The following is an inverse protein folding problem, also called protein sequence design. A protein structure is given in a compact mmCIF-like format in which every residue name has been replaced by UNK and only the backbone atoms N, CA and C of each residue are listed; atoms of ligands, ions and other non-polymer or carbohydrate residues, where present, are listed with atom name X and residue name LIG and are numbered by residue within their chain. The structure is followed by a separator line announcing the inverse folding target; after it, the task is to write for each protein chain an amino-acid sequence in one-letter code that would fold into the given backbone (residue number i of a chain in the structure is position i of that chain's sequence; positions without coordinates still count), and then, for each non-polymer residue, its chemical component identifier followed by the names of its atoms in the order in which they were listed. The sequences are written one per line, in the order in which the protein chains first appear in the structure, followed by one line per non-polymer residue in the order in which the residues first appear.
data_IF_980741187259
#
_entry.id   IF_980741187259
#
_cell.length_a   1.000
_cell.length_b   1.000
_cell.length_c   1.000
_cell.angle_alpha   90.00
_cell.angle_beta   90.00
_cell.angle_gamma   90.00
#
_symmetry.space_group_name_H-M   'P 1'
#
loop_
_entity.id
_entity.type
_entity.pdbx_description
1 polymer ?
#
# COMPACT_ATOMS: atom_id res chain seq x y z
N UNK A 1 1.07 15.16 -18.62
CA UNK A 1 1.15 13.85 -19.36
C UNK A 1 0.13 13.04 -19.18
N UNK A 2 -0.11 12.01 -20.11
CA UNK A 2 -1.54 11.24 -20.08
C UNK A 2 -0.45 9.93 -19.32
N UNK A 3 -1.10 9.14 -18.39
CA UNK A 3 -0.29 8.02 -17.65
C UNK A 3 -1.75 7.51 -17.18
N UNK A 4 -1.65 6.32 -18.31
CA UNK A 4 -2.62 5.01 -18.46
C UNK A 4 -2.15 3.87 -17.00
N UNK A 5 -3.18 3.95 -16.22
CA UNK A 5 -2.55 3.02 -14.61
C UNK A 5 -4.24 2.20 -14.39
N UNK A 6 -4.26 1.14 -14.31
CA UNK A 6 -5.34 0.74 -13.31
C UNK A 6 -5.66 0.56 -12.15
N UNK A 7 -6.76 0.77 -11.75
CA UNK A 7 -7.07 0.66 -9.86
C UNK A 7 -7.11 -0.29 -9.82
N UNK A 8 -5.13 -0.84 -8.76
CA UNK A 8 -5.39 -2.03 -8.30
C UNK A 8 -5.00 -2.00 -6.69
N UNK A 9 -4.53 -1.03 -6.37
CA UNK A 9 -3.94 -1.30 -4.58
C UNK A 9 -4.40 0.28 -4.68
N UNK A 10 -5.90 0.58 -3.72
CA UNK A 10 -6.90 1.60 -3.62
C UNK A 10 -5.98 3.27 -3.19
N UNK A 11 -5.05 2.53 -1.89
CA UNK A 11 -4.25 3.93 -0.98
C UNK A 11 -3.31 4.00 -1.79
N UNK A 12 -2.84 3.05 -2.48
CA UNK A 12 -1.05 3.35 -3.17
C UNK A 12 -1.77 4.62 -4.70
N UNK A 13 -2.75 4.05 -5.28
CA UNK A 13 -3.50 4.50 -6.46
C UNK A 13 -3.82 6.27 -5.84
N UNK A 14 -3.99 5.95 -4.40
CA UNK A 14 -5.09 7.41 -4.19
C UNK A 14 -3.77 8.31 -4.02
N UNK A 15 -3.25 8.03 -3.70
CA UNK A 15 -1.66 9.30 -3.20
C UNK A 15 -0.62 9.38 -4.87
N UNK A 16 -0.96 8.45 -5.41
CA UNK A 16 -0.30 8.73 -7.33
C UNK A 16 -1.38 9.50 -7.79
N UNK A 17 -2.20 9.23 -7.89
CA UNK A 17 -3.23 10.39 -8.40
C UNK A 17 -3.29 11.81 -7.99
N UNK A 18 -2.80 12.14 -7.08
CA UNK A 18 -2.64 13.66 -6.81
C UNK A 18 -1.65 14.06 -7.08
N UNK A 19 -0.65 13.67 -8.28
CA UNK A 19 0.28 14.04 -8.69
C UNK A 19 -0.33 14.99 -9.65
N UNK A 20 0.63 15.69 -10.76
CA UNK A 20 -0.10 16.86 -11.87
C UNK A 20 -0.35 16.54 -13.16
N UNK A 21 -0.11 15.00 -12.81
CA UNK A 21 -0.95 14.33 -14.64
C UNK A 21 -2.25 14.10 -15.11
N UNK A 22 -2.95 13.75 -15.86
CA UNK A 22 -3.67 13.67 -16.17
C UNK A 22 -4.10 11.84 -16.13
N UNK A 23 -4.45 11.22 -15.28
CA UNK A 23 -4.53 9.79 -15.03
C UNK A 23 -5.72 9.40 -15.95
N UNK A 24 -5.39 8.50 -16.67
CA UNK A 24 -6.41 7.79 -17.68
C UNK A 24 -6.70 6.02 -16.81
N UNK A 25 -7.86 5.96 -15.96
CA UNK A 25 -8.47 4.89 -15.33
C UNK A 25 -9.48 3.92 -16.12
N UNK A 26 -8.84 2.98 -16.04
CA UNK A 26 -9.78 1.88 -17.27
C UNK A 26 -11.14 1.46 -16.16
N UNK A 27 -12.07 1.59 -17.18
CA UNK A 27 -13.57 1.16 -16.67
C UNK A 27 -14.21 0.52 -17.62
N UNK A 28 -14.89 -0.71 -17.02
CA UNK A 28 -15.91 -1.76 -17.92
C UNK A 28 -17.18 -1.56 -17.18
N UNK A 29 -18.29 -1.33 -17.54
CA UNK A 29 -19.61 -1.73 -17.03
C UNK A 29 -19.85 -2.58 -15.65
N UNK A 30 -19.58 -3.61 -15.32
CA UNK A 30 -19.51 -4.69 -14.40
C UNK A 30 -18.54 -3.95 -12.96
N UNK A 31 -17.71 -3.11 -13.79
CA UNK A 31 -16.24 -2.74 -12.67
C UNK A 31 -15.78 -3.67 -11.96
N UNK A 32 -15.18 -4.67 -12.98
CA UNK A 32 -14.53 -5.70 -12.99
C UNK A 32 -13.01 -5.75 -12.43
N UNK A 33 -12.27 -6.95 -12.13
CA UNK A 33 -11.01 -6.28 -11.57
C UNK A 33 -10.17 -5.54 -13.22
N UNK A 34 -10.28 -6.26 -14.04
CA UNK A 34 -9.60 -5.28 -15.14
C UNK A 34 -10.48 -4.02 -15.79
N UNK A 35 -11.13 -3.39 -14.84
CA UNK A 35 -11.80 -2.31 -15.58
C UNK A 35 -12.85 -1.25 -14.06
N UNK A 36 -12.01 -1.72 -12.97
CA UNK A 36 -12.82 -1.07 -11.71
C UNK A 36 -13.17 0.17 -12.06
N UNK A 37 -12.38 1.23 -12.76
CA UNK A 37 -12.76 2.53 -12.32
C UNK A 37 -11.97 3.29 -11.25
N UNK A 38 -12.65 4.82 -11.08
CA UNK A 38 -12.33 5.44 -9.65
C UNK A 38 -12.76 4.51 -8.35
N UNK A 39 -11.28 5.09 -7.43
CA UNK A 39 -11.86 4.93 -6.20
C UNK A 39 -13.66 4.67 -5.53
N UNK A 40 -14.31 3.87 -4.45
CA UNK A 40 -15.78 4.46 -4.17
C UNK A 40 -15.58 4.76 -2.77
N UNK A 41 -14.29 4.60 -2.35
CA UNK A 41 -14.19 4.61 -0.69
C UNK A 41 -13.23 5.92 0.10
N UNK A 42 -12.51 6.09 -1.50
CA UNK A 42 -11.62 7.67 -1.57
C UNK A 42 -12.05 8.54 -2.24
N UNK A 43 -11.14 9.69 -1.50
CA UNK A 43 -11.65 10.88 -2.68
C UNK A 43 -10.43 11.16 -3.48
N UNK A 44 -10.75 10.81 -5.01
CA UNK A 44 -9.86 11.45 -6.11
C UNK A 44 -10.04 12.42 -6.54
N UNK A 45 -8.77 13.27 -6.93
CA UNK A 45 -8.57 14.40 -7.89
C UNK A 45 -9.32 14.15 -9.01
N UNK A 46 -10.08 15.20 -9.59
CA UNK A 46 -10.28 15.68 -11.23
C UNK A 46 -9.85 15.26 -12.47
N UNK A 47 -8.24 15.00 -12.05
CA UNK A 47 -7.74 14.88 -13.17
C UNK A 47 -7.37 12.94 -13.07
N UNK A 48 -8.16 12.23 -12.66
CA UNK A 48 -8.18 11.40 -12.32
C UNK A 48 -9.86 10.95 -13.27
N UNK A 49 -9.21 10.31 -14.69
CA UNK A 49 -10.66 10.50 -15.40
C UNK A 49 -10.57 8.93 -15.77
N UNK A 50 -12.04 8.69 -15.84
CA UNK A 50 -12.38 6.91 -16.15
C UNK A 50 -12.29 7.25 -18.01
N UNK A 51 -11.68 5.96 -18.39
CA UNK A 51 -11.62 5.68 -20.03
C UNK A 51 -12.53 4.39 -20.04
N UNK A 52 -13.01 3.94 -21.41
CA UNK A 52 -13.44 2.67 -21.52
C UNK A 52 -12.22 2.38 -22.38
N UNK A 53 -12.70 0.65 -22.96
CA UNK A 53 -11.54 0.15 -24.16
C UNK A 53 -11.44 0.89 -25.03
N UNK A 54 -12.55 1.39 -25.70
CA UNK A 54 -12.45 2.01 -27.03
C UNK A 54 -11.63 3.46 -26.73
N UNK A 55 -12.38 3.92 -25.61
CA UNK A 55 -11.52 5.49 -25.26
C UNK A 55 -10.65 5.82 -24.83
N UNK A 56 -9.77 4.89 -24.37
CA UNK A 56 -8.26 4.21 -23.91
C UNK A 56 -7.63 3.77 -25.79
N UNK A 57 -8.08 3.29 -25.80
CA UNK A 57 -7.32 3.24 -27.35
C UNK A 57 -7.01 4.03 -27.92
N UNK A 58 -8.10 5.37 -28.04
CA UNK A 58 -7.95 6.64 -29.19
C UNK A 58 -7.38 7.46 -28.17
N UNK A 59 -6.96 7.15 -27.22
CA UNK A 59 -6.01 8.77 -26.23
C UNK A 59 -4.70 8.62 -26.24
N UNK A 60 -3.90 10.14 -26.54
CA UNK A 60 -2.66 9.54 -26.22
C UNK A 60 -2.17 9.42 -24.98
N UNK A 61 -0.99 8.38 -24.90
CA UNK A 61 -0.61 7.92 -23.92
C UNK A 61 0.61 7.58 -23.14
N UNK A 62 1.12 8.92 -22.23
CA UNK A 62 2.94 9.35 -22.71
C UNK A 62 3.58 7.88 -21.93
N UNK A 63 3.12 7.61 -20.86
CA UNK A 63 3.04 6.97 -19.87
C UNK A 63 2.48 5.62 -19.06
N UNK A 64 2.55 4.38 -19.28
CA UNK A 64 1.75 3.38 -18.71
C UNK A 64 2.13 2.65 -17.32
N UNK A 65 1.50 2.57 -16.40
CA UNK A 65 2.31 1.86 -15.52
C UNK A 65 1.29 0.48 -14.87
N UNK A 66 2.06 -0.33 -14.96
CA UNK A 66 1.89 -1.65 -14.69
C UNK A 66 1.73 -2.38 -13.22
N UNK A 67 0.99 -2.85 -12.80
CA UNK A 67 1.03 -3.14 -11.35
C UNK A 67 0.33 -4.93 -11.49
N UNK A 68 0.16 -5.58 -12.28
CA UNK A 68 0.08 -7.05 -12.44
C UNK A 68 1.09 -7.93 -13.50
N UNK A 69 1.32 -9.23 -12.99
CA UNK A 69 1.53 -9.67 -14.39
C UNK A 69 0.46 -9.96 -15.73
N UNK A 70 -0.31 -9.88 -15.39
CA UNK A 70 -1.70 -9.94 -16.74
C UNK A 70 -1.60 -8.59 -17.21
N UNK A 71 -1.16 -7.74 -16.60
CA UNK A 71 -0.97 -6.64 -17.45
C UNK A 71 -0.28 -6.36 -18.65
N UNK A 72 1.40 -7.05 -18.07
CA UNK A 72 2.63 -7.26 -18.99
C UNK A 72 2.45 -8.62 -19.96
N UNK A 73 2.25 -9.66 -19.27
CA UNK A 73 2.17 -10.86 -19.83
C UNK A 73 1.14 -11.54 -20.41
N UNK A 74 -0.19 -11.26 -19.97
CA UNK A 74 -1.52 -11.57 -20.50
C UNK A 74 -1.98 -10.45 -21.59
N UNK A 75 -1.45 -9.64 -22.12
CA UNK A 75 -1.76 -8.76 -23.50
C UNK A 75 -2.79 -8.07 -22.70
N UNK A 76 -2.85 -7.79 -21.73
CA UNK A 76 -4.25 -6.93 -21.06
C UNK A 76 -3.97 -5.44 -21.64
N UNK A 77 -2.79 -5.24 -20.95
CA UNK A 77 -2.65 -3.38 -21.34
C UNK A 77 -2.39 -3.20 -22.65
N UNK A 78 -2.18 -4.23 -23.58
CA UNK A 78 -2.09 -3.59 -24.97
C UNK A 78 -2.96 -3.79 -25.93
N UNK A 79 -4.41 -4.80 -25.08
CA UNK A 79 -5.46 -4.65 -25.76
C UNK A 79 -6.38 -3.39 -25.29
N UNK A 80 -5.88 -2.95 -24.53
CA UNK A 80 -6.55 -1.52 -23.70
C UNK A 80 -5.85 -0.62 -24.77
N UNK A 81 -4.78 -0.31 -24.50
CA UNK A 81 -3.95 0.55 -25.66
C UNK A 81 -4.08 1.07 -27.00
N UNK A 82 -4.96 -0.20 -27.45
CA UNK A 82 -5.22 -0.46 -29.21
C UNK A 82 -4.49 -1.25 -29.65
N UNK A 83 -3.35 -2.26 -29.36
CA UNK A 83 -2.37 -2.76 -29.77
C UNK A 83 -1.09 -2.24 -29.32
N UNK A 84 -0.94 -1.02 -29.10
CA UNK A 84 0.75 -0.64 -27.93
C UNK A 84 0.82 -1.32 -27.14
N UNK A 85 2.11 -1.75 -27.36
CA UNK A 85 2.95 -2.78 -26.50
C UNK A 85 3.50 -1.68 -25.51
N UNK A 86 3.26 -2.17 -24.30
CA UNK A 86 4.44 -1.63 -23.13
C UNK A 86 5.81 -1.77 -23.23
N UNK A 87 6.63 -0.62 -23.40
CA UNK A 87 7.99 -0.68 -23.32
C UNK A 87 8.71 -0.79 -24.58
N UNK A 88 7.61 -0.64 -25.68
CA UNK A 88 7.95 -0.63 -26.71
C UNK A 88 7.45 0.02 -27.93
N UNK A 89 6.49 0.35 -27.79
CA UNK A 89 5.42 1.70 -28.74
C UNK A 89 4.56 2.55 -27.74
N UNK A 90 4.46 2.23 -26.67
CA UNK A 90 4.57 3.45 -25.26
C UNK A 90 5.22 3.01 -23.66
N UNK A 91 6.20 3.54 -23.44
CA UNK A 91 6.89 3.88 -22.49
C UNK A 91 6.00 3.68 -21.17
N UNK A 92 6.71 2.41 -20.59
CA UNK A 92 6.35 1.96 -19.14
C UNK A 92 7.00 1.49 -18.01
N UNK A 93 6.16 1.90 -17.30
CA UNK A 93 6.73 1.27 -15.73
C UNK A 93 6.03 0.36 -15.22
N UNK A 94 6.46 -0.90 -14.38
CA UNK A 94 6.45 -1.65 -13.52
C UNK A 94 6.43 -1.24 -12.10
N UNK A 95 5.30 -1.27 -11.55
CA UNK A 95 5.19 -1.27 -9.96
C UNK A 95 5.30 -2.62 -9.10
N UNK A 96 6.32 -3.09 -8.36
CA UNK A 96 5.99 -4.06 -7.58
C UNK A 96 5.40 -4.07 -6.11
N UNK A 97 4.25 -4.01 -6.07
CA UNK A 97 3.71 -3.79 -4.50
C UNK A 97 3.95 -5.47 -3.68
N UNK A 98 4.40 -6.53 -3.78
CA UNK A 98 4.47 -7.37 -3.60
C UNK A 98 5.52 -8.18 -2.89
N UNK A 99 6.15 -8.60 -1.56
CA UNK A 99 7.10 -9.54 -1.78
C UNK A 99 7.01 -10.87 -2.66
N UNK A 100 7.75 -11.53 -2.87
CA UNK A 100 7.95 -12.67 -3.45
C UNK A 100 7.36 -13.98 -2.65
N UNK A 101 6.32 -14.67 -3.09
CA UNK A 101 5.52 -15.79 -2.61
C UNK A 101 5.97 -16.86 -3.58
N UNK A 102 6.13 -17.45 -2.98
CA UNK A 102 6.71 -18.90 -2.89
C UNK A 102 8.04 -19.27 -2.87
N UNK A 103 8.50 -19.70 -4.06
CA UNK A 103 10.59 -19.88 -3.37
C UNK A 103 10.99 -18.63 -3.43
N UNK A 104 11.37 -17.64 -2.31
CA UNK A 104 10.81 -16.35 -2.12
C UNK A 104 12.48 -16.02 -2.02
N UNK A 105 13.76 -16.77 -2.20
CA UNK A 105 14.91 -16.70 -2.41
C UNK A 105 15.63 -17.18 -3.79
N UNK A 106 14.71 -17.53 -4.73
CA UNK A 106 14.43 -17.90 -6.27
C UNK A 106 13.73 -17.34 -7.45
N UNK A 107 12.62 -17.13 -6.67
CA UNK A 107 11.79 -15.84 -7.41
C UNK A 107 12.09 -14.81 -8.35
N UNK A 108 12.04 -15.16 -9.86
CA UNK A 108 12.26 -13.99 -10.91
C UNK A 108 10.65 -13.44 -10.67
N UNK A 109 10.95 -11.96 -11.15
CA UNK A 109 10.10 -11.02 -11.38
C UNK A 109 9.08 -11.34 -12.56
N UNK A 110 7.95 -11.52 -12.97
CA UNK A 110 7.30 -11.12 -14.30
C UNK A 110 7.79 -10.54 -15.43
N UNK A 111 8.77 -9.19 -15.07
CA UNK A 111 9.16 -7.97 -15.90
C UNK A 111 10.87 -8.61 -15.92
N UNK A 112 11.21 -9.48 -15.61
CA UNK A 112 12.62 -9.56 -15.21
C UNK A 112 13.61 -10.24 -16.79
N UNK A 113 14.45 -9.43 -17.25
CA UNK A 113 14.80 -9.35 -18.72
C UNK A 113 14.02 -8.39 -19.45
N UNK A 114 13.38 -7.15 -19.21
CA UNK A 114 12.95 -6.78 -20.14
C UNK A 114 13.59 -4.75 -19.99
N UNK A 115 14.84 -4.83 -20.68
CA UNK A 115 15.27 -3.45 -20.40
C UNK A 115 14.87 -2.48 -21.04
N UNK A 116 13.33 -2.50 -21.75
CA UNK A 116 12.78 -1.59 -22.17
C UNK A 116 11.29 -1.11 -21.17
N UNK A 117 11.84 -1.77 -20.00
CA UNK A 117 10.65 -1.43 -18.86
C UNK A 117 11.54 -0.63 -17.73
N UNK A 118 11.09 -0.14 -17.32
CA UNK A 118 11.74 0.43 -15.23
C UNK A 118 10.61 -0.20 -14.39
N UNK A 119 11.39 -1.40 -13.57
CA UNK A 119 10.83 -2.24 -12.70
C UNK A 119 11.03 -1.01 -11.20
N UNK A 120 9.98 -0.68 -10.91
CA UNK A 120 9.91 0.17 -9.66
C UNK A 120 9.11 -0.83 -8.35
N UNK A 121 10.43 -1.01 -7.50
CA UNK A 121 9.45 -1.28 -6.07
C UNK A 121 8.93 -0.41 -4.83
N UNK A 122 8.22 -1.32 -4.43
CA UNK A 122 7.85 -0.01 -3.02
C UNK A 122 8.05 0.29 -1.99
N UNK A 123 9.25 -0.59 -1.54
CA UNK A 123 10.50 -1.13 -0.31
C UNK A 123 11.61 -1.24 -1.13
N UNK A 124 13.03 -1.07 -0.35
CA UNK A 124 13.72 -2.24 -0.24
C UNK A 124 13.67 -3.27 -0.30
N UNK A 125 13.04 -3.93 1.07
CA UNK A 125 12.83 -5.34 0.64
C UNK A 125 12.68 -6.22 -0.35
N UNK A 126 11.57 -5.40 -0.79
CA UNK A 126 10.55 -5.83 -2.27
C UNK A 126 12.59 -5.83 -3.43
N UNK A 127 13.14 -5.02 -3.34
CA UNK A 127 14.31 -4.90 -4.48
C UNK A 127 15.38 -5.64 -3.88
N UNK A 128 15.46 -6.23 -2.82
CA UNK A 128 16.65 -7.38 -2.36
C UNK A 128 15.78 -8.43 -2.68
N UNK A 129 14.89 -9.26 -2.72
CA UNK A 129 14.35 -10.27 -2.60
C UNK A 129 13.66 -10.48 -4.37
N UNK A 130 13.58 -9.66 -5.00
CA UNK A 130 13.21 -9.79 -6.37
C UNK A 130 14.24 -10.02 -7.57
N UNK A 131 14.49 -11.21 -8.13
CA UNK A 131 15.10 -10.96 -9.29
C UNK A 131 14.96 -10.80 -10.29
N UNK A 132 15.38 -9.45 -10.79
CA UNK A 132 14.77 -8.05 -11.82
C UNK A 132 15.40 -8.75 -13.45
N UNK A 133 16.94 -9.71 -13.36
CA UNK A 133 17.76 -9.61 -14.25
C UNK A 133 18.05 -8.65 -14.73
N UNK A 134 17.68 -8.31 -16.20
CA UNK A 134 18.49 -7.25 -16.60
C UNK A 134 17.40 -5.57 -16.60
N UNK A 135 15.98 -6.41 -16.45
CA UNK A 135 15.37 -5.20 -15.94
C UNK A 135 16.08 -3.91 -15.17
N UNK A 136 15.65 -2.91 -15.41
CA UNK A 136 16.07 -1.35 -14.52
C UNK A 136 15.34 -1.63 -13.23
N UNK A 137 15.79 -1.04 -12.14
CA UNK A 137 15.20 -1.15 -10.91
C UNK A 137 15.49 -0.04 -10.50
N UNK A 138 14.31 0.51 -9.46
CA UNK A 138 14.64 1.58 -8.82
C UNK A 138 13.32 1.55 -7.13
N UNK A 139 13.84 2.35 -6.74
CA UNK A 139 12.91 2.16 -5.16
C UNK A 139 11.89 3.63 -5.38
N UNK A 140 10.92 3.48 -4.73
CA UNK A 140 9.94 4.61 -4.82
C UNK A 140 8.72 4.04 -3.33
N UNK A 141 9.31 4.90 -2.08
CA UNK A 141 8.85 4.30 -1.79
C UNK A 141 7.33 4.99 -1.27
N UNK A 142 6.34 4.49 -0.52
CA UNK A 142 5.18 4.69 -0.04
C UNK A 142 4.97 6.24 -0.04
N UNK A 143 4.08 6.99 -0.25
CA UNK A 143 3.67 8.42 0.48
C UNK A 143 1.80 8.20 0.70
N UNK A 144 1.63 8.86 1.29
CA UNK A 144 0.01 9.00 2.12
C UNK A 144 -0.13 10.07 1.97
N UNK A 145 -1.51 10.67 1.32
CA UNK A 145 -1.93 11.83 1.89
C UNK A 145 -2.83 11.64 3.36
N UNK A 146 -2.16 12.70 3.48
CA UNK A 146 -1.80 13.20 5.27
C UNK A 146 -3.46 13.19 5.91
N UNK A 147 -3.99 12.11 6.45
CA UNK A 147 -5.22 12.32 7.41
C UNK A 147 -5.46 13.78 8.25
N UNK A 148 -4.31 14.02 9.11
CA UNK A 148 -3.91 14.88 9.93
C UNK A 148 -3.95 14.09 10.92
N UNK A 149 -3.40 14.97 12.20
CA UNK A 149 -3.18 14.10 13.06
C UNK A 149 -4.85 14.03 13.91
N UNK A 150 -5.26 12.40 14.31
CA UNK A 150 -6.76 12.14 14.82
C UNK A 150 -6.80 11.51 16.05
N UNK A 151 -5.41 10.95 16.62
CA UNK A 151 -5.60 10.12 17.58
C UNK A 151 -6.20 10.64 18.73
N UNK A 152 -7.22 10.25 19.39
CA UNK A 152 -7.39 10.34 20.47
C UNK A 152 -7.37 9.24 21.86
N UNK A 153 -7.14 7.76 21.09
CA UNK A 153 -6.85 6.77 22.64
C UNK A 153 -7.39 6.64 23.71
N UNK A 154 -9.12 7.31 23.06
CA UNK A 154 -10.02 6.92 24.22
C UNK A 154 -10.12 5.55 24.49
N UNK A 155 -10.42 4.89 23.47
CA UNK A 155 -10.89 3.57 23.80
C UNK A 155 -9.25 2.43 24.22
N UNK A 156 -9.44 1.99 25.51
CA UNK A 156 -8.50 0.95 25.78
C UNK A 156 -8.64 -0.47 25.23
N UNK A 157 -8.43 0.19 24.21
CA UNK A 157 -8.07 -1.27 22.83
C UNK A 157 -7.28 -1.07 21.80
N UNK A 158 -7.10 -2.47 21.18
CA UNK A 158 -6.09 -2.02 19.85
C UNK A 158 -6.74 -1.83 18.84
N UNK A 159 -6.64 -1.37 17.76
CA UNK A 159 -6.79 -1.37 16.03
C UNK A 159 -5.95 -2.28 15.15
N UNK A 160 -6.74 -3.52 14.44
CA UNK A 160 -5.69 -3.75 13.58
C UNK A 160 -6.62 -3.70 12.27
N UNK A 161 -5.93 -3.68 11.44
CA UNK A 161 -6.28 -3.54 10.18
C UNK A 161 -5.48 -4.85 8.79
N UNK A 162 -6.69 -5.97 8.75
CA UNK A 162 -6.36 -6.75 7.57
C UNK A 162 -7.41 -6.71 6.67
N UNK A 163 -7.21 -6.91 5.37
CA UNK A 163 -7.95 -7.58 4.13
C UNK A 163 -7.92 -8.82 3.86
N UNK A 164 -8.84 -9.29 4.07
CA UNK A 164 -9.54 -10.49 3.56
C UNK A 164 -8.58 -11.42 4.40
N UNK A 165 -8.53 -11.56 6.04
CA UNK A 165 -8.36 -11.86 6.90
C UNK A 165 -8.14 -13.62 7.03
N UNK A 166 -9.52 -14.28 6.64
CA UNK A 166 -10.00 -15.40 6.95
C UNK A 166 -8.82 -16.11 5.71
N UNK A 167 -8.59 -15.60 4.42
CA UNK A 167 -8.38 -15.79 3.26
C UNK A 167 -6.60 -16.20 2.76
N UNK A 168 -6.06 -14.99 3.61
CA UNK A 168 -4.62 -14.84 3.47
C UNK A 168 -4.08 -15.73 5.01
N UNK A 169 -4.75 -15.61 6.57
CA UNK A 169 -4.62 -16.24 7.32
C UNK A 169 -3.30 -16.03 7.95
N UNK A 170 -2.19 -17.11 8.02
CA UNK A 170 -0.82 -16.83 7.86
C UNK A 170 0.15 -15.95 7.52
N UNK A 171 -0.33 -15.19 6.15
CA UNK A 171 0.51 -14.11 5.44
C UNK A 171 0.25 -12.82 6.63
N UNK A 172 -0.83 -12.68 6.99
CA UNK A 172 -1.52 -11.18 8.02
C UNK A 172 -1.03 -11.73 9.28
N UNK A 173 -1.29 -12.77 9.83
CA UNK A 173 -1.05 -13.19 11.32
C UNK A 173 -2.16 -12.88 11.71
N UNK A 174 -3.03 -13.06 10.68
CA UNK A 174 -4.66 -13.20 11.39
C UNK A 174 -4.76 -14.39 12.59
N UNK A 175 -4.13 -15.32 12.38
CA UNK A 175 -3.81 -16.77 13.43
C UNK A 175 -3.37 -16.08 14.62
N UNK A 176 -2.65 -15.46 15.06
CA UNK A 176 -2.13 -14.15 16.07
C UNK A 176 -3.41 -13.49 16.83
N UNK A 177 -4.37 -13.13 16.20
CA UNK A 177 -5.27 -12.36 16.47
C UNK A 177 -5.92 -12.86 17.80
N UNK A 178 -6.19 -14.27 18.34
CA UNK A 178 -6.86 -15.00 19.06
C UNK A 178 -5.40 -14.84 20.56
N UNK A 179 -4.64 -14.93 20.49
CA UNK A 179 -3.41 -14.85 21.18
C UNK A 179 -3.71 -13.45 21.81
N UNK A 180 -3.32 -12.21 20.92
CA UNK A 180 -2.96 -10.68 20.92
C UNK A 180 -4.85 -10.39 21.95
N UNK A 181 -5.71 -10.83 21.49
CA UNK A 181 -7.06 -10.93 22.03
C UNK A 181 -7.42 -11.24 23.49
N UNK A 182 -6.76 -12.13 23.73
CA UNK A 182 -6.64 -12.90 25.18
C UNK A 182 -5.90 -11.98 25.98
N UNK A 183 -4.83 -10.58 25.79
CA UNK A 183 -4.24 -9.90 26.48
C UNK A 183 -5.11 -8.30 26.26
N UNK A 184 -5.42 -8.39 25.51
CA UNK A 184 -6.13 -7.09 25.26
C UNK A 184 -7.58 -6.82 24.14
N UNK A 185 -8.18 -6.04 24.28
CA UNK A 185 -9.71 -6.26 23.39
C UNK A 185 -9.03 -5.60 22.13
N UNK A 186 -9.56 -6.55 20.98
CA UNK A 186 -8.95 -6.04 19.79
C UNK A 186 -10.11 -5.31 18.66
N UNK A 187 -10.08 -4.47 17.74
CA UNK A 187 -10.84 -4.19 16.83
C UNK A 187 -10.37 -4.63 15.65
N UNK A 188 -11.47 -5.30 14.75
CA UNK A 188 -10.63 -5.44 13.21
C UNK A 188 -11.51 -4.67 12.29
N UNK A 189 -10.63 -4.18 11.35
CA UNK A 189 -11.17 -3.67 10.52
C UNK A 189 -10.59 -4.27 9.02
N UNK A 190 -11.00 -3.79 7.92
CA UNK A 190 -10.94 -4.11 6.44
C UNK A 190 -11.63 -5.24 5.70
N UNK A 191 -11.31 -5.44 4.36
CA UNK A 191 -12.17 -6.12 3.50
C UNK A 191 -12.38 -7.34 4.23
N UNK A 192 -13.67 -7.98 4.15
CA UNK A 192 -13.96 -9.39 4.23
C UNK A 192 -13.79 -9.73 6.07
N UNK A 193 -13.36 -8.64 7.21
CA UNK A 193 -13.75 -8.42 8.36
C UNK A 193 -14.53 -9.04 9.45
N UNK A 194 -16.10 -8.95 8.54
CA UNK A 194 -17.04 -8.91 9.47
C UNK A 194 -17.06 -10.74 9.65
N UNK A 195 -16.41 -11.60 8.15
CA UNK A 195 -16.23 -12.99 8.78
C UNK A 195 -15.87 -13.60 10.10
N UNK A 196 -14.84 -12.38 10.74
CA UNK A 196 -14.09 -12.54 11.99
C UNK A 196 -14.83 -11.84 13.00
N UNK A 197 -15.68 -11.10 12.80
CA UNK A 197 -16.62 -10.44 13.54
C UNK A 197 -15.97 -9.14 14.14
N UNK A 198 -14.95 -8.82 13.11
CA UNK A 198 -14.67 -7.44 12.42
C UNK A 198 -15.76 -6.40 11.58
N UNK A 199 -14.79 -5.39 11.67
CA UNK A 199 -16.09 -4.19 10.55
C UNK A 199 -15.49 -3.60 9.55
N UNK A 200 -16.31 -4.08 8.26
CA UNK A 200 -15.92 -3.93 6.67
C UNK A 200 -16.76 -2.78 6.17
N UNK A 201 -16.01 -2.39 4.75
CA UNK A 201 -16.39 -1.67 3.98
C UNK A 201 -16.76 0.14 4.00
N UNK A 202 -15.84 0.29 5.64
CA UNK A 202 -15.95 1.76 5.91
C UNK A 202 -14.77 2.52 4.78
N UNK A 203 -15.97 3.53 4.68
CA UNK A 203 -14.84 4.66 3.92
C UNK A 203 -13.81 4.86 4.51
N UNK A 204 -12.63 5.38 3.93
CA UNK A 204 -11.19 5.66 4.39
C UNK A 204 -11.28 6.93 5.61
N UNK A 205 -11.95 7.61 5.43
CA UNK A 205 -11.97 8.62 6.26
C UNK A 205 -12.72 8.66 7.39
N UNK A 206 -14.02 7.11 7.22
CA UNK A 206 -14.41 6.54 8.98
C UNK A 206 -13.49 5.76 9.40
N UNK A 207 -12.85 4.66 8.68
CA UNK A 207 -11.61 4.18 9.09
C UNK A 207 -10.56 4.52 9.90
N UNK A 208 -10.01 5.54 9.49
CA UNK A 208 -9.11 6.88 9.98
C UNK A 208 -9.89 7.36 11.42
N UNK A 209 -10.86 7.66 11.75
CA UNK A 209 -11.42 8.27 12.62
C UNK A 209 -11.44 6.90 13.82
N UNK A 210 -12.32 5.45 13.08
CA UNK A 210 -11.93 4.30 14.29
C UNK A 210 -10.98 4.16 14.24
N UNK A 211 -9.60 3.92 13.55
CA UNK A 211 -8.46 3.22 14.21
C UNK A 211 -7.79 4.49 15.25
N UNK A 212 -8.57 5.93 15.08
CA UNK A 212 -7.36 6.93 15.83
C UNK A 212 -8.25 6.98 17.67
N UNK A 213 -9.60 6.23 17.32
CA UNK A 213 -10.03 6.05 19.13
C UNK A 213 -9.45 5.05 19.95
N UNK A 214 -8.62 4.39 19.07
CA UNK A 214 -8.34 3.29 19.94
C UNK A 214 -6.61 3.40 20.24
N UNK A 215 -6.20 2.62 21.35
CA UNK A 215 -4.64 3.42 22.12
C UNK A 215 -4.24 2.77 21.26
N UNK A 216 -3.90 1.81 20.87
CA UNK A 216 -2.53 1.22 19.88
C UNK A 216 -2.86 0.62 18.25
N UNK A 217 -2.02 0.84 17.78
CA UNK A 217 -2.36 -0.09 16.17
C UNK A 217 -1.57 -1.10 16.41
N UNK A 218 -2.15 -2.35 16.05
CA UNK A 218 -1.17 -3.88 15.78
C UNK A 218 -1.50 -4.14 14.45
N UNK A 219 -0.09 -4.49 14.30
CA UNK A 219 0.10 -4.94 12.58
C UNK A 219 1.04 -6.06 13.25
N UNK A 220 0.04 -7.67 12.79
CA UNK A 220 0.52 -8.67 12.62
C UNK A 220 1.06 -9.26 11.20
N UNK A 221 1.05 -8.63 10.61
CA UNK A 221 1.10 -9.21 9.49
C UNK A 221 2.81 -9.71 9.23
N UNK A 222 2.75 -10.85 8.50
CA UNK A 222 4.42 -12.08 8.25
C UNK A 222 5.11 -11.44 7.17
N UNK A 223 4.39 -11.51 6.48
CA UNK A 223 4.45 -11.64 5.05
C UNK A 223 4.04 -10.77 4.13
N UNK A 224 4.19 -9.52 3.66
CA UNK A 224 3.69 -8.34 2.69
C UNK A 224 4.97 -7.40 2.54
N UNK A 225 5.02 -6.60 1.54
CA UNK A 225 5.99 -5.41 1.56
C UNK A 225 6.40 -4.46 2.58
N UNK A 226 5.39 -3.61 2.64
CA UNK A 226 4.81 -3.13 3.89
C UNK A 226 3.43 -2.39 3.63
N UNK A 227 2.54 -2.57 5.05
CA UNK A 227 1.31 -2.36 4.94
C UNK A 227 1.13 -1.19 5.14
N UNK A 228 -0.08 -0.47 3.71
CA UNK A 228 -0.24 1.00 4.08
C UNK A 228 -0.60 1.82 5.21
N UNK A 229 -1.52 0.75 5.76
CA UNK A 229 -2.88 0.65 6.69
C UNK A 229 -1.39 0.88 8.24
N UNK A 230 -0.36 0.68 8.39
CA UNK A 230 0.84 0.68 9.49
C UNK A 230 1.01 2.30 8.92
N UNK A 231 1.67 2.85 8.02
CA UNK A 231 2.01 4.17 7.34
C UNK A 231 0.80 4.79 7.91
N UNK A 232 -0.35 4.62 7.52
CA UNK A 232 -1.84 5.62 7.73
C UNK A 232 -1.72 5.53 9.43
N UNK A 233 -1.90 4.85 9.94
CA UNK A 233 -1.71 4.61 11.57
C UNK A 233 -0.69 5.53 11.82
N UNK A 234 0.40 5.74 12.11
CA UNK A 234 1.45 6.21 12.25
C UNK A 234 1.33 7.79 11.60
N UNK A 235 0.63 8.00 10.61
CA UNK A 235 0.12 9.67 10.28
C UNK A 235 -0.87 9.88 11.15
N UNK A 236 -1.78 9.15 11.26
CA UNK A 236 -3.08 9.48 12.41
C UNK A 236 -2.58 10.01 14.16
N UNK A 237 -1.21 9.53 14.10
CA UNK A 237 -0.36 9.84 15.42
C UNK A 237 -0.98 8.30 16.53
N UNK A 238 -1.00 7.17 16.05
CA UNK A 238 -1.31 6.26 16.84
C UNK A 238 0.08 5.23 16.98
N UNK A 239 -0.03 4.97 18.85
CA UNK A 239 1.47 4.25 18.50
C UNK A 239 1.39 2.60 17.96
N UNK A 240 2.64 2.28 17.55
CA UNK A 240 2.49 0.99 16.87
C UNK A 240 3.09 -0.30 17.63
N UNK A 241 2.41 -1.54 17.39
CA UNK A 241 3.09 -2.45 18.16
C UNK A 241 2.80 -3.77 17.06
N UNK A 242 4.12 -4.09 16.48
CA UNK A 242 4.15 -4.94 15.10
C UNK A 242 5.26 -6.52 15.05
N UNK A 243 4.88 -6.90 13.67
CA UNK A 243 5.73 -7.74 13.83
C UNK A 243 7.02 -7.38 13.20
N UNK A 244 8.45 -7.55 13.63
CA UNK A 244 9.17 -7.05 13.00
C UNK A 244 10.01 -7.73 11.68
N UNK A 245 9.25 -7.77 10.34
CA UNK A 245 8.87 -8.64 9.58
C UNK A 245 9.45 -7.81 8.20
N UNK A 246 9.78 -8.00 6.85
CA UNK A 246 9.71 -7.25 6.02
C UNK A 246 10.46 -5.88 5.73
N UNK A 247 9.52 -4.85 5.53
CA UNK A 247 10.36 -3.44 5.72
C UNK A 247 9.84 -2.71 7.05
N UNK A 248 9.20 -3.50 8.12
CA UNK A 248 8.49 -2.49 9.20
C UNK A 248 9.56 -2.29 9.95
N UNK A 249 10.77 -3.05 10.04
CA UNK A 249 12.21 -2.63 10.88
C UNK A 249 12.68 -1.26 10.33
N UNK A 250 12.58 -1.26 9.26
CA UNK A 250 13.01 0.24 7.94
C UNK A 250 11.70 1.50 8.51
N UNK A 251 11.24 0.92 8.64
CA UNK A 251 9.46 2.09 8.84
C UNK A 251 9.17 2.42 10.04
N UNK A 252 9.34 1.66 11.00
CA UNK A 252 9.09 2.12 12.53
C UNK A 252 10.17 2.52 13.07
N UNK A 253 10.96 3.53 13.64
CA UNK A 253 11.55 4.09 14.69
C UNK A 253 11.23 3.27 16.42
N UNK A 254 12.29 3.16 16.94
CA UNK A 254 11.92 2.70 18.32
C UNK A 254 10.99 3.30 19.16
N UNK A 255 11.35 4.60 19.09
CA UNK A 255 10.09 5.82 19.86
C UNK A 255 8.73 6.10 19.52
N UNK A 256 8.60 4.96 18.15
CA UNK A 256 7.02 5.13 17.26
C UNK A 256 6.49 3.98 17.98
N UNK A 257 7.05 2.88 18.76
CA UNK A 257 6.16 1.69 19.01
C UNK A 257 7.44 0.30 19.47
N UNK A 258 6.74 -0.52 19.42
CA UNK A 258 7.61 -2.00 19.87
C UNK A 258 7.02 -2.90 18.50
N UNK A 259 8.48 -3.74 17.53
CA UNK A 259 8.76 -3.99 16.93
C UNK A 259 9.47 -5.20 17.61
N UNK A 260 8.68 -6.36 17.12
CA UNK A 260 10.11 -7.75 17.46
C UNK A 260 9.20 -8.93 16.57
N UNK A 261 10.45 -10.06 16.71
CA UNK A 261 9.74 -11.14 15.85
C UNK A 261 9.17 -12.26 17.29
N UNK A 262 9.05 -11.59 18.39
CA UNK A 262 8.45 -12.15 19.60
C UNK A 262 7.40 -12.19 20.30
N UNK A 263 6.00 -12.60 19.65
CA UNK A 263 5.14 -12.89 19.64
C UNK A 263 4.59 -12.05 21.24
N UNK A 264 5.30 -12.78 22.66
CA UNK A 264 5.21 -12.15 23.66
C UNK A 264 5.75 -10.72 24.06
N UNK A 265 6.78 -10.27 23.64
CA UNK A 265 6.92 -8.88 23.32
C UNK A 265 5.82 -8.26 22.53
N UNK A 266 5.33 -8.42 22.35
CA UNK A 266 4.14 -7.88 21.58
C UNK A 266 3.01 -7.47 22.74
N UNK A 267 2.57 -8.81 22.95
CA UNK A 267 2.08 -8.87 24.14
C UNK A 267 1.94 -7.98 25.57
N UNK A 268 3.21 -7.70 25.60
CA UNK A 268 3.53 -7.00 27.03
C UNK A 268 3.58 -5.49 26.40
N UNK A 269 4.09 -4.91 25.04
CA UNK A 269 3.86 -3.97 24.79
C UNK A 269 2.68 -3.08 24.55
N UNK A 270 1.23 -4.28 23.72
CA UNK A 270 0.03 -4.25 23.68
C UNK A 270 -0.53 -3.75 25.10
N UNK A 271 -0.38 -4.90 26.22
CA UNK A 271 -0.81 -4.58 27.53
C UNK A 271 -0.24 -3.06 28.17
N UNK A 272 1.12 -2.72 27.86
CA UNK A 272 1.68 -1.13 28.04
C UNK A 272 0.71 -0.41 27.41
N UNK A 273 0.91 -0.22 26.28
CA UNK A 273 0.02 1.18 25.45
C UNK A 273 -1.26 0.99 26.33
N UNK A 274 -1.94 -0.12 26.03
CA UNK A 274 -3.65 -0.16 26.48
C UNK A 274 -4.09 0.50 27.69
N UNK A 275 -2.59 0.38 28.76
CA UNK A 275 -2.82 0.64 30.34
C UNK A 275 -2.32 1.91 30.28
N UNK A 276 -1.33 2.80 29.64
CA UNK A 276 -0.79 4.09 29.49
C UNK A 276 -0.90 4.67 28.56
N UNK A 277 -1.98 5.64 28.53
CA UNK A 277 -1.83 6.51 27.69
C UNK A 277 -1.63 7.48 27.36
N UNK A 278 -0.57 8.08 27.95
CA UNK A 278 0.48 9.01 28.21
C UNK A 278 1.80 8.36 27.25
N UNK A 279 2.39 7.08 27.97
CA UNK A 279 3.27 6.37 27.17
C UNK A 279 2.65 5.86 25.23
N UNK A 280 1.12 5.59 25.33
CA UNK A 280 0.71 5.20 23.98
C UNK A 280 0.97 7.04 23.29
N UNK A 281 0.30 7.94 23.90
CA UNK A 281 0.40 9.58 22.94
C UNK A 281 1.51 10.18 22.75
N UNK A 282 2.63 9.87 23.70
CA UNK A 282 4.21 9.70 23.07
C UNK A 282 4.74 8.91 21.86
N UNK A 283 4.63 7.67 22.10
CA UNK A 283 4.96 7.14 21.18
C UNK A 283 3.82 7.31 19.23
N UNK A 284 2.79 7.05 19.88
CA UNK A 284 1.95 8.02 18.57
C UNK A 284 2.69 9.04 18.04
N UNK A 285 3.01 10.62 18.55
CA UNK A 285 3.75 11.85 18.30
C UNK A 285 4.76 11.01 17.53
N UNK A 286 6.17 10.46 17.84
CA UNK A 286 7.18 9.91 17.28
C UNK A 286 6.63 9.02 16.18
N UNK A 287 5.73 8.43 15.83
CA UNK A 287 5.16 7.84 14.94
C UNK A 287 4.69 8.48 13.73
N UNK A 288 3.74 10.10 13.85
CA UNK A 288 3.39 10.99 13.33
C UNK A 288 4.86 11.72 12.58
N UNK A 289 5.80 11.88 13.57
CA UNK A 289 6.93 12.61 13.01
C UNK A 289 7.70 11.79 11.80
N UNK A 290 7.69 10.46 12.80
CA UNK A 290 8.78 9.61 11.26
C UNK A 290 8.18 9.33 9.97
N UNK A 291 6.72 8.88 10.20
CA UNK A 291 5.91 9.28 9.24
C UNK A 291 5.62 10.09 7.91
N UNK A 292 5.56 11.39 8.84
CA UNK A 292 5.41 12.40 8.02
C UNK A 292 7.00 12.86 6.97
N UNK A 293 8.07 12.61 7.83
CA UNK A 293 9.14 13.04 7.11
C UNK A 293 9.36 12.03 5.80
N UNK A 294 9.19 10.57 6.15
CA UNK A 294 9.61 9.63 5.27
C UNK A 294 8.44 9.31 4.53
N UNK A 295 7.14 9.49 4.61
CA UNK A 295 6.10 8.93 3.95
C UNK A 295 5.30 9.95 3.21
N UNK A 296 5.35 11.47 3.69
CA UNK A 296 5.19 12.20 3.09
C UNK A 296 4.83 12.61 1.57
N UNK A 297 3.46 12.69 1.05
CA UNK A 297 3.23 13.15 -0.48
C UNK A 297 3.75 13.46 -1.07
N UNK A 298 3.70 15.06 -0.63
CA UNK A 298 4.89 15.67 -1.37
C UNK A 298 6.29 14.77 -2.22
N UNK A 299 7.15 14.26 -1.03
CA UNK A 299 8.45 13.44 -1.59
C UNK A 299 7.81 12.51 -2.55
N UNK A 300 6.55 11.82 -2.31
CA UNK A 300 6.30 10.79 -3.07
C UNK A 300 6.06 11.20 -4.80
N UNK A 301 5.30 11.82 -4.96
CA UNK A 301 4.82 12.96 -6.18
C UNK A 301 6.06 13.48 -6.89
N UNK A 302 7.24 14.42 -6.06
CA UNK A 302 8.46 14.30 -6.92
C UNK A 302 8.88 13.37 -7.31
N UNK A 303 9.33 12.08 -6.03
CA UNK A 303 9.71 10.96 -6.64
C UNK A 303 9.56 10.36 -7.97
N UNK A 304 7.93 10.27 -8.25
CA UNK A 304 7.35 9.69 -9.08
C UNK A 304 6.90 10.69 -10.31
N UNK A 305 7.05 12.09 -10.29
CA UNK A 305 7.25 12.87 -11.41
C UNK A 305 8.85 12.57 -12.08
N UNK A 306 9.20 12.28 -11.24
CA UNK A 306 11.16 12.03 -11.64
C UNK A 306 10.90 11.10 -12.57
N UNK A 307 10.98 9.70 -12.01
CA UNK A 307 10.15 8.69 -12.89
C UNK A 307 9.61 9.09 -14.22
N UNK A 308 8.64 9.19 -13.99
CA UNK A 308 7.77 9.41 -14.95
C UNK A 308 8.52 10.25 -16.44
N UNK A 309 8.82 11.47 -16.14
CA UNK A 309 9.60 12.11 -16.73
C UNK A 309 10.88 11.42 -17.41
N UNK A 310 11.89 10.95 -16.81
CA UNK A 310 12.62 10.23 -17.38
C UNK A 310 12.70 9.02 -18.24
N UNK A 311 11.22 8.27 -18.07
CA UNK A 311 10.26 7.29 -18.89
C UNK A 311 10.21 7.51 -20.34
N UNK A 312 9.25 9.26 -20.11
CA UNK A 312 8.71 9.42 -20.65
C UNK A 312 9.71 9.85 -22.12
N UNK A 313 10.73 10.70 -21.93
CA UNK A 313 11.83 11.07 -22.68
C UNK A 313 12.80 9.71 -22.96
N UNK A 314 12.35 8.74 -22.66
CA UNK A 314 13.16 7.32 -23.29
C UNK A 314 12.44 6.68 -24.46
N UNK A 315 11.23 7.28 -24.45
CA UNK A 315 10.29 6.52 -25.70
C UNK A 315 9.95 7.30 -26.82
#
# INVERSE_FOLDING_TARGET
MNVFLWHVHGAWTTSFVHGRHRYLIPVLPDRGPDGLGRARTYSWPENAVEVTPEQAAGEPVDVVILQRPRELLGGLAERWLGGRRPGRDVPAVYVEHNAPQGRVNEMRHPAAGRPDLLLVHVTHFNALFWDAGSTPTRVVEHGIVDPGYRYTGELARAAVVINEARRRWRVTGTDLLGRFGARVPLDLFGIDASSLGGTEDLPQARLHREMARRRVYLHPIRWTSLGLSLIEAMHLGMPVVALATTEVPEAVPPEAGVISTRPGALEEALVRFVRDPEAAREAGLAAREAALKRYGLGRFLEDWDRILTEVAACG
#
